data_IF_052518897508
#
_entry.id   IF_052518897508
#
_cell.length_a   1.000
_cell.length_b   1.000
_cell.length_c   1.000
_cell.angle_alpha   90.00
_cell.angle_beta   90.00
_cell.angle_gamma   90.00
#
_symmetry.space_group_name_H-M   'P 1'
#
loop_
_entity.id
_entity.type
_entity.pdbx_description
1 polymer ?
#
# COMPACT_ATOMS: atom_id res chain seq x y z
N UNK A 1 -22.11 16.42 -10.93
CA UNK A 1 -22.84 15.66 -9.66
C UNK A 1 -21.88 14.48 -9.14
N UNK A 2 -20.81 13.87 -9.88
CA UNK A 2 -19.43 12.85 -9.60
C UNK A 2 -18.44 13.25 -8.56
N UNK A 3 -18.22 14.48 -8.26
CA UNK A 3 -17.09 14.39 -7.41
C UNK A 3 -17.16 14.24 -5.73
N UNK A 4 -18.74 14.02 -5.61
CA UNK A 4 -19.10 13.97 -4.53
C UNK A 4 -19.36 13.14 -3.77
N UNK A 5 -19.86 11.94 -4.80
CA UNK A 5 -20.13 10.31 -4.25
C UNK A 5 -19.03 9.55 -3.83
N UNK A 6 -18.18 10.30 -5.16
CA UNK A 6 -16.23 9.40 -4.67
C UNK A 6 -15.21 10.28 -3.49
N UNK A 7 -15.94 11.22 -2.83
CA UNK A 7 -15.76 11.99 -1.78
C UNK A 7 -16.42 11.36 -0.54
N UNK A 8 -17.80 10.86 -0.82
CA UNK A 8 -18.73 10.48 0.18
C UNK A 8 -18.06 8.80 0.59
N UNK A 9 -17.86 7.80 -0.72
CA UNK A 9 -17.64 6.54 -0.20
C UNK A 9 -16.11 6.80 0.28
N UNK A 10 -15.00 7.38 -0.27
CA UNK A 10 -13.79 7.58 0.28
C UNK A 10 -14.00 7.71 2.05
N UNK A 11 -14.79 8.73 2.52
CA UNK A 11 -14.92 9.22 3.55
C UNK A 11 -15.93 8.17 4.24
N UNK A 12 -16.18 6.90 3.84
CA UNK A 12 -17.53 6.00 4.44
C UNK A 12 -16.04 4.81 4.69
N UNK A 13 -15.03 4.61 3.44
CA UNK A 13 -14.11 3.38 3.68
C UNK A 13 -13.54 3.88 4.83
N UNK A 14 -12.74 5.23 4.84
CA UNK A 14 -12.11 5.74 5.85
C UNK A 14 -12.91 5.23 7.61
N UNK A 15 -14.33 5.81 7.56
CA UNK A 15 -15.49 5.19 8.74
C UNK A 15 -15.13 3.68 9.16
N UNK A 16 -15.12 2.86 7.58
CA UNK A 16 -15.46 1.52 8.16
C UNK A 16 -13.47 1.15 8.90
N UNK A 17 -12.81 1.68 8.38
CA UNK A 17 -11.52 1.23 8.69
C UNK A 17 -11.31 1.34 10.40
N UNK A 18 -12.16 2.63 10.89
CA UNK A 18 -11.73 2.89 12.25
C UNK A 18 -13.09 1.95 12.85
N UNK A 19 -14.02 1.60 12.52
CA UNK A 19 -15.26 0.81 12.96
C UNK A 19 -14.79 -0.54 13.36
N UNK A 20 -13.97 -1.20 12.22
CA UNK A 20 -13.78 -2.84 12.42
C UNK A 20 -12.59 -2.99 13.31
N UNK A 21 -12.08 -2.38 14.32
CA UNK A 21 -11.10 -2.65 15.54
C UNK A 21 -12.04 -2.57 16.69
N UNK A 22 -13.01 -2.47 16.94
CA UNK A 22 -13.81 -3.14 17.98
C UNK A 22 -15.12 -3.56 17.24
N UNK A 23 -15.25 -4.94 17.50
CA UNK A 23 -16.20 -5.81 18.24
C UNK A 23 -16.62 -7.06 16.97
N UNK A 24 -16.68 -8.44 18.05
CA UNK A 24 -16.49 -9.63 17.45
C UNK A 24 -18.10 -9.85 16.80
N UNK A 25 -17.44 -10.54 15.66
CA UNK A 25 -18.10 -11.31 14.88
C UNK A 25 -19.69 -12.09 15.67
N UNK A 26 -20.83 -11.34 14.93
CA UNK A 26 -22.12 -12.57 15.24
C UNK A 26 -23.10 -12.28 13.75
N UNK A 27 -22.99 -13.05 13.04
CA UNK A 27 -24.18 -13.57 12.18
C UNK A 27 -25.27 -13.13 12.35
N UNK A 28 -26.41 -12.90 11.84
CA UNK A 28 -27.62 -12.57 11.87
C UNK A 28 -28.13 -12.20 10.69
N UNK A 29 -28.83 -13.29 9.83
CA UNK A 29 -29.33 -13.23 8.52
C UNK A 29 -30.80 -12.42 8.76
N UNK A 30 -30.97 -11.38 7.90
CA UNK A 30 -32.15 -11.42 7.23
C UNK A 30 -32.37 -10.80 5.72
N UNK A 31 -33.03 -11.63 5.22
CA UNK A 31 -32.71 -11.04 3.34
C UNK A 31 -34.05 -10.19 2.90
N UNK A 32 -34.08 -9.72 1.46
CA UNK A 32 -35.26 -9.56 0.97
C UNK A 32 -34.74 -8.63 0.36
N UNK A 33 -35.48 -8.38 -1.45
CA UNK A 33 -35.39 -9.38 -2.10
C UNK A 33 -35.20 -8.77 -3.91
N UNK A 34 -34.99 -9.65 -4.89
CA UNK A 34 -34.93 -9.01 -6.64
C UNK A 34 -33.08 -9.15 -7.09
N UNK A 35 -33.01 -10.54 -7.56
CA UNK A 35 -31.73 -10.46 -8.64
C UNK A 35 -31.91 -12.26 -8.81
N UNK A 36 -32.70 -12.80 -9.31
CA UNK A 36 -32.15 -14.38 -9.23
C UNK A 36 -30.84 -14.63 -10.28
N UNK A 37 -30.35 -15.25 -9.53
CA UNK A 37 -28.85 -15.70 -10.38
C UNK A 37 -28.93 -17.26 -10.53
N UNK A 38 -28.68 -17.40 -11.85
CA UNK A 38 -28.58 -18.74 -12.13
C UNK A 38 -27.27 -19.32 -12.21
N UNK A 39 -27.18 -19.94 -11.38
CA UNK A 39 -25.51 -20.90 -11.07
C UNK A 39 -25.29 -21.73 -11.95
N UNK A 40 -26.30 -22.30 -12.90
CA UNK A 40 -26.16 -23.33 -13.59
C UNK A 40 -24.90 -22.62 -15.28
N UNK A 41 -25.58 -21.34 -15.23
CA UNK A 41 -25.33 -20.94 -16.71
C UNK A 41 -24.69 -20.07 -16.81
N UNK A 42 -24.65 -18.87 -15.24
CA UNK A 42 -23.44 -17.88 -15.08
C UNK A 42 -24.02 -16.60 -15.77
N UNK A 43 -24.99 -16.42 -16.39
CA UNK A 43 -26.15 -15.23 -17.33
C UNK A 43 -27.02 -14.86 -16.47
N UNK A 44 -27.24 -13.17 -16.17
CA UNK A 44 -28.33 -12.86 -16.07
C UNK A 44 -29.27 -12.65 -16.65
N UNK A 45 -30.95 -12.70 -16.33
CA UNK A 45 -31.59 -12.82 -17.82
C UNK A 45 -32.26 -11.71 -18.02
N UNK A 46 -31.27 -10.61 -17.50
CA UNK A 46 -32.27 -8.86 -17.79
C UNK A 46 -31.12 -8.61 -19.06
N UNK A 47 -31.73 -7.87 -19.82
CA UNK A 47 -31.37 -6.94 -20.99
C UNK A 47 -30.58 -5.61 -20.70
N UNK A 48 -29.31 -5.33 -20.67
CA UNK A 48 -29.09 -3.86 -20.55
C UNK A 48 -29.41 -2.84 -21.26
N UNK A 49 -30.38 -1.98 -20.48
CA UNK A 49 -31.01 -0.50 -21.46
C UNK A 49 -30.04 0.57 -21.55
N UNK A 50 -28.82 0.62 -21.37
CA UNK A 50 -27.90 1.21 -21.55
C UNK A 50 -26.81 0.92 -23.02
N UNK A 51 -27.26 -0.12 -24.06
CA UNK A 51 -26.45 -0.03 -24.89
C UNK A 51 -26.46 1.05 -26.13
N UNK A 52 -27.46 1.85 -26.18
CA UNK A 52 -27.92 2.57 -27.04
C UNK A 52 -26.76 4.26 -27.00
N UNK A 53 -26.00 4.05 -26.51
CA UNK A 53 -25.30 5.35 -25.67
C UNK A 53 -23.78 6.08 -26.21
N UNK A 54 -23.33 5.01 -27.27
CA UNK A 54 -22.28 4.79 -27.65
C UNK A 54 -22.01 5.00 -29.24
N UNK A 55 -22.38 6.13 -30.03
CA UNK A 55 -22.23 6.35 -31.28
C UNK A 55 -21.25 7.59 -31.69
N UNK A 56 -20.60 7.70 -32.16
CA UNK A 56 -19.24 8.35 -32.92
C UNK A 56 -17.85 8.30 -31.87
N UNK A 57 -17.16 7.40 -32.16
CA UNK A 57 -15.70 7.16 -32.18
C UNK A 57 -15.23 5.58 -33.54
N UNK A 58 -14.38 6.97 -34.36
CA UNK A 58 -13.69 5.69 -35.67
C UNK A 58 -13.45 4.28 -34.99
N UNK A 59 -13.36 3.39 -35.94
CA UNK A 59 -13.05 1.56 -35.72
C UNK A 59 -11.73 1.36 -36.19
N UNK A 60 -10.66 2.45 -35.97
CA UNK A 60 -9.83 2.64 -36.58
C UNK A 60 -8.11 3.42 -36.18
N UNK A 61 -8.73 3.30 -34.82
CA UNK A 61 -7.54 4.06 -33.85
C UNK A 61 -7.35 2.89 -32.31
N UNK A 62 -6.88 1.52 -32.25
CA UNK A 62 -6.68 1.05 -31.17
C UNK A 62 -5.16 0.96 -30.86
N UNK A 63 -4.71 1.09 -29.76
CA UNK A 63 -2.93 1.03 -29.72
C UNK A 63 -2.19 1.98 -30.70
N UNK A 64 -2.38 3.63 -30.32
CA UNK A 64 -0.57 3.75 -30.61
C UNK A 64 0.37 3.36 -29.76
N UNK A 65 0.74 2.51 -30.24
CA UNK A 65 1.76 1.77 -29.63
C UNK A 65 2.61 2.18 -28.84
N UNK A 66 2.24 2.17 -27.78
CA UNK A 66 3.38 1.98 -26.41
C UNK A 66 3.14 3.06 -25.66
N UNK A 67 3.08 3.72 -24.69
CA UNK A 67 3.55 4.80 -24.11
C UNK A 67 4.37 3.83 -22.76
N UNK A 68 5.51 3.74 -23.42
CA UNK A 68 6.98 3.06 -22.47
C UNK A 68 6.47 3.72 -20.81
N UNK A 69 6.23 2.96 -19.96
CA UNK A 69 5.84 3.14 -18.43
C UNK A 69 7.85 3.80 -18.01
N UNK A 70 7.90 5.01 -18.83
CA UNK A 70 9.04 5.62 -17.80
C UNK A 70 8.66 6.21 -16.63
N UNK A 71 8.70 5.19 -15.83
CA UNK A 71 8.65 5.23 -14.68
C UNK A 71 10.17 5.83 -14.04
N UNK A 72 10.38 7.16 -13.88
CA UNK A 72 11.85 7.91 -13.75
C UNK A 72 11.80 7.95 -12.31
N UNK A 73 12.61 6.88 -11.73
CA UNK A 73 12.74 7.08 -10.54
C UNK A 73 14.14 7.48 -10.56
N UNK A 74 14.57 8.23 -9.65
CA UNK A 74 16.13 8.15 -9.00
C UNK A 74 16.66 6.97 -7.91
N UNK A 75 15.71 5.76 -8.25
CA UNK A 75 15.78 4.24 -8.15
C UNK A 75 15.92 4.02 -6.32
N UNK A 76 15.91 5.57 -5.46
CA UNK A 76 16.43 4.73 -4.11
C UNK A 76 15.18 5.38 -3.51
N UNK A 77 13.92 5.59 -3.30
CA UNK A 77 13.04 6.22 -2.46
C UNK A 77 11.75 5.35 -2.39
N UNK A 78 11.30 4.81 -3.92
CA UNK A 78 10.57 4.00 -4.03
C UNK A 78 10.77 3.23 -4.78
N UNK A 79 10.02 1.82 -4.79
CA UNK A 79 10.44 0.56 -6.15
C UNK A 79 9.21 0.28 -6.18
N UNK A 80 8.91 0.31 -7.29
CA UNK A 80 7.36 -0.19 -7.66
C UNK A 80 7.50 -1.19 -9.29
N UNK A 81 8.57 -1.25 -9.34
CA UNK A 81 8.81 -2.59 -10.29
C UNK A 81 8.06 -3.69 -10.50
N UNK A 82 7.88 -3.93 -9.19
CA UNK A 82 6.91 -5.16 -9.03
C UNK A 82 5.56 -4.83 -9.34
N UNK A 83 4.96 -3.97 -9.29
CA UNK A 83 3.71 -3.13 -9.06
C UNK A 83 3.28 -2.73 -10.21
N UNK A 84 2.57 -3.49 -11.07
CA UNK A 84 2.91 -3.17 -12.22
C UNK A 84 0.87 -3.17 -13.12
N UNK A 85 0.42 -4.05 -11.74
CA UNK A 85 -1.18 -4.37 -12.24
C UNK A 85 -2.46 -3.06 -12.85
N UNK A 86 -3.51 -3.31 -13.33
CA UNK A 86 -3.98 -1.98 -13.63
C UNK A 86 -4.97 -1.54 -12.70
N UNK A 87 -5.53 -2.55 -12.03
CA UNK A 87 -6.34 -2.30 -11.10
C UNK A 87 -5.57 -1.74 -9.66
N UNK A 88 -4.39 -2.40 -9.69
CA UNK A 88 -3.65 -1.88 -8.20
C UNK A 88 -2.69 -0.54 -9.05
N UNK A 89 -2.25 0.15 -9.61
CA UNK A 89 -2.36 1.26 -10.28
C UNK A 89 -3.17 2.24 -10.21
N UNK A 90 -4.25 2.23 -10.77
CA UNK A 90 -5.30 2.70 -9.93
C UNK A 90 -5.70 2.83 -8.37
N UNK A 91 -5.74 1.80 -7.84
CA UNK A 91 -5.89 1.93 -6.57
C UNK A 91 -4.42 2.89 -6.06
N UNK A 92 -3.19 2.64 -6.53
CA UNK A 92 -1.86 3.63 -5.71
C UNK A 92 -2.64 4.70 -6.16
N UNK A 93 -2.98 5.32 -7.17
CA UNK A 93 -3.21 6.95 -7.53
C UNK A 93 -4.39 7.22 -6.65
N UNK A 94 -5.51 6.45 -6.40
CA UNK A 94 -6.80 6.57 -5.49
C UNK A 94 -5.86 7.13 -4.09
N UNK A 95 -4.93 5.84 -3.44
CA UNK A 95 -4.69 5.92 -2.28
C UNK A 95 -3.57 7.69 -1.95
N UNK A 96 -2.85 8.06 -3.20
CA UNK A 96 -1.88 9.36 -3.15
C UNK A 96 -2.79 10.59 -3.27
N UNK A 97 -4.12 10.15 -4.26
CA UNK A 97 -4.69 11.17 -3.89
C UNK A 97 -5.33 11.67 -2.74
N UNK A 98 -5.30 10.83 -1.69
CA UNK A 98 -5.73 10.86 -0.39
C UNK A 98 -4.73 11.88 0.58
N UNK A 99 -5.07 13.01 1.22
CA UNK A 99 -4.14 13.45 2.00
C UNK A 99 -3.36 12.40 2.93
N UNK A 100 -3.69 11.45 3.51
CA UNK A 100 -3.25 10.17 4.49
C UNK A 100 -2.44 9.18 3.54
N UNK A 101 -2.71 8.92 2.40
CA UNK A 101 -1.76 8.29 1.58
C UNK A 101 -0.99 9.43 1.07
N UNK A 102 -0.70 10.50 0.23
CA UNK A 102 0.18 11.37 0.18
C UNK A 102 1.38 11.42 1.28
N UNK A 103 0.60 11.87 2.45
CA UNK A 103 1.97 12.13 3.42
C UNK A 103 2.47 10.65 3.98
N UNK A 104 1.45 9.87 3.89
CA UNK A 104 2.70 8.03 4.19
C UNK A 104 3.90 8.23 2.82
N UNK A 105 3.72 8.43 1.39
CA UNK A 105 4.76 8.63 0.20
C UNK A 105 5.40 9.57 1.10
N UNK A 106 4.95 10.47 1.41
CA UNK A 106 6.30 12.23 1.68
C UNK A 106 7.03 11.44 3.18
N UNK A 107 7.07 10.60 3.93
CA UNK A 107 7.89 10.34 4.85
C UNK A 107 8.85 9.64 4.41
N UNK A 108 8.97 8.87 3.12
CA UNK A 108 9.91 8.03 2.41
C UNK A 108 10.68 8.75 1.55
N UNK A 109 9.97 10.36 0.55
CA UNK A 109 10.22 11.12 -0.29
C UNK A 109 11.28 12.01 -0.18
N UNK A 110 12.43 11.93 -0.95
CA UNK A 110 13.45 13.16 -0.89
C UNK A 110 12.42 14.28 -1.40
N UNK A 111 13.36 15.25 -1.00
CA UNK A 111 12.62 16.77 -1.58
C UNK A 111 13.41 16.70 -3.53
N UNK A 112 12.25 16.96 -4.06
CA UNK A 112 12.18 17.08 -5.50
C UNK A 112 11.74 15.02 -5.87
N UNK A 113 11.63 14.58 -5.16
CA UNK A 113 11.12 13.30 -5.91
C UNK A 113 9.46 13.47 -6.08
N UNK A 114 9.35 12.42 -7.59
CA UNK A 114 7.99 12.77 -7.97
C UNK A 114 7.52 11.33 -8.71
N UNK A 115 6.72 10.85 -8.13
CA UNK A 115 5.63 9.64 -8.44
C UNK A 115 4.50 10.34 -10.02
N UNK A 116 4.60 9.56 -11.14
CA UNK A 116 3.63 9.47 -11.86
C UNK A 116 3.06 8.26 -12.02
N UNK A 117 1.91 7.92 -11.71
CA UNK A 117 0.46 7.20 -12.03
C UNK A 117 -0.19 7.68 -12.79
N UNK A 118 -0.38 6.59 -13.64
CA UNK A 118 -1.45 6.80 -14.79
C UNK A 118 -1.48 8.21 -15.11
N UNK A 119 -0.01 9.16 -15.38
CA UNK A 119 -0.63 10.70 -16.17
C UNK A 119 -0.70 11.24 -14.89
N UNK A 120 -0.93 11.39 -13.37
CA UNK A 120 -1.15 12.07 -12.44
C UNK A 120 0.57 12.10 -11.55
N UNK A 121 1.12 13.22 -11.52
CA UNK A 121 2.21 13.78 -11.28
C UNK A 121 2.10 13.87 -9.67
N UNK A 122 2.81 13.03 -8.71
CA UNK A 122 2.78 13.77 -6.86
C UNK A 122 4.00 13.89 -6.91
N UNK A 123 4.29 15.03 -6.74
CA UNK A 123 5.88 15.75 -6.35
C UNK A 123 5.81 15.97 -4.69
N UNK A 124 6.98 15.91 -4.53
CA UNK A 124 7.62 16.20 -2.69
C UNK A 124 8.18 17.17 -2.62
N UNK A 125 8.02 18.02 -1.71
CA UNK A 125 8.79 19.36 -1.95
C UNK A 125 9.91 19.21 -0.48
N UNK A 126 9.83 17.94 -0.04
CA UNK A 126 10.89 18.57 1.40
C UNK A 126 11.06 17.23 2.04
N UNK A 127 12.09 16.75 2.59
CA UNK A 127 12.57 15.45 3.09
C UNK A 127 11.49 14.67 3.71
N UNK A 128 11.43 14.05 3.80
CA UNK A 128 10.46 13.10 4.86
C UNK A 128 11.50 12.44 5.61
N UNK A 129 10.85 12.25 6.93
CA UNK A 129 11.56 11.57 8.19
C UNK A 129 12.39 10.57 8.22
N UNK A 130 11.91 9.80 7.14
CA UNK A 130 12.06 8.53 6.67
C UNK A 130 13.08 8.29 5.26
N UNK A 131 13.16 9.48 4.84
CA UNK A 131 14.05 9.33 3.65
C UNK A 131 15.02 8.36 3.31
N UNK A 132 15.54 8.10 4.55
CA UNK A 132 17.38 6.85 4.68
C UNK A 132 16.36 5.82 4.16
N UNK A 133 14.49 5.49 4.43
CA UNK A 133 14.06 4.13 3.75
C UNK A 133 13.82 3.85 2.78
N UNK A 134 13.75 2.97 2.05
CA UNK A 134 12.80 1.92 0.93
C UNK A 134 11.38 1.68 0.90
N UNK A 135 10.36 2.21 0.24
CA UNK A 135 9.53 1.70 -0.16
C UNK A 135 9.26 1.10 -1.31
N UNK A 136 8.73 -0.33 -1.12
CA UNK A 136 8.81 -1.29 -2.16
C UNK A 136 7.58 -1.50 -2.13
N UNK A 137 6.59 -1.33 -3.58
CA UNK A 137 5.23 -2.07 -3.77
C UNK A 137 5.50 -3.22 -4.26
N UNK A 138 4.91 -4.36 -4.49
CA UNK A 138 4.83 -5.46 -5.09
C UNK A 138 3.72 -6.18 -5.33
N UNK A 139 3.42 -6.95 -6.02
CA UNK A 139 1.92 -8.04 -6.36
C UNK A 139 2.74 -9.30 -6.32
N UNK A 140 2.01 -9.89 -5.23
CA UNK A 140 2.49 -12.11 -5.50
C UNK A 140 1.38 -12.41 -5.82
N UNK A 141 1.74 -13.58 -6.00
CA UNK A 141 0.62 -14.57 -6.64
C UNK A 141 -0.18 -15.74 -5.98
N UNK A 142 0.16 -15.24 -4.77
CA UNK A 142 -0.21 -16.18 -3.36
C UNK A 142 -1.25 -15.51 -3.32
N UNK A 143 -2.16 -16.34 -2.30
CA UNK A 143 -3.51 -16.11 -2.40
C UNK A 143 -3.42 -16.28 -0.22
N UNK A 144 -2.46 -15.17 0.44
CA UNK A 144 -2.52 -15.08 2.14
C UNK A 144 -2.39 -13.45 2.39
N UNK A 145 -3.61 -13.30 2.99
CA UNK A 145 -3.46 -11.89 3.44
C UNK A 145 -2.84 -10.89 3.50
N UNK A 146 -3.16 -9.00 3.27
CA UNK A 146 -1.67 -8.55 2.75
C UNK A 146 -0.71 -8.47 3.60
N UNK A 147 0.26 -8.68 3.08
CA UNK A 147 2.10 -9.03 3.91
C UNK A 147 3.24 -7.55 3.90
N UNK A 148 3.17 -7.10 4.95
CA UNK A 148 3.89 -5.97 5.47
C UNK A 148 5.06 -6.70 5.87
N UNK A 149 6.86 -7.14 5.13
CA UNK A 149 7.47 -6.69 5.71
C UNK A 149 7.93 -6.12 5.40
N UNK A 150 9.41 -6.09 6.73
CA UNK A 150 10.30 -4.92 7.16
C UNK A 150 11.71 -5.57 7.06
N UNK A 151 13.23 -5.19 6.09
CA UNK A 151 14.25 -5.78 5.85
C UNK A 151 15.29 -4.85 6.30
N UNK A 152 16.23 -5.28 6.59
CA UNK A 152 17.35 -3.92 6.89
C UNK A 152 17.66 -3.49 5.86
N UNK A 153 18.31 -2.59 5.09
CA UNK A 153 18.86 -1.99 3.83
C UNK A 153 20.34 -2.10 3.88
N UNK A 154 20.75 -2.84 2.76
CA UNK A 154 22.19 -3.07 2.71
C UNK A 154 22.98 -1.35 2.13
N UNK A 155 24.12 -1.73 2.07
CA UNK A 155 24.94 -0.44 1.68
C UNK A 155 24.84 -0.43 0.21
N UNK A 156 24.29 -1.21 -0.61
CA UNK A 156 24.14 -1.43 -2.18
C UNK A 156 22.44 -1.04 -2.73
N UNK A 157 21.62 -0.46 -1.21
CA UNK A 157 20.20 -0.37 -1.16
C UNK A 157 19.34 -2.09 -1.35
N UNK A 158 20.27 -3.44 -1.53
CA UNK A 158 19.51 -4.40 -1.61
C UNK A 158 18.88 -5.14 -0.10
N UNK A 159 17.88 -5.83 -0.04
CA UNK A 159 16.96 -6.56 1.22
C UNK A 159 18.07 -6.94 1.67
N UNK A 160 18.55 -6.88 3.13
CA UNK A 160 19.27 -7.60 4.01
C UNK A 160 18.21 -8.28 4.70
N UNK A 161 18.73 -8.84 6.27
CA UNK A 161 17.98 -9.50 6.74
C UNK A 161 16.62 -9.09 7.38
N UNK A 162 15.57 -10.08 7.51
CA UNK A 162 14.27 -9.49 7.73
C UNK A 162 14.42 -9.20 8.90
N UNK A 163 13.89 -8.58 9.71
CA UNK A 163 13.63 -7.32 10.89
C UNK A 163 12.85 -8.43 12.63
N UNK A 164 12.37 -9.59 11.79
CA UNK A 164 12.06 -10.41 12.70
C UNK A 164 13.25 -11.61 13.50
N UNK A 165 14.80 -11.03 12.20
CA UNK A 165 15.31 -12.35 11.96
C UNK A 165 16.38 -11.45 12.65
N UNK A 166 16.37 -10.51 13.18
CA UNK A 166 17.45 -9.71 13.63
C UNK A 166 18.29 -9.70 14.71
N UNK A 167 19.81 -9.97 14.81
CA UNK A 167 20.53 -10.12 15.31
C UNK A 167 21.77 -9.53 16.01
N UNK A 168 22.58 -9.28 16.55
CA UNK A 168 23.50 -8.74 17.34
C UNK A 168 24.67 -7.84 16.32
N UNK A 169 24.54 -8.50 14.72
CA UNK A 169 25.25 -7.52 13.80
C UNK A 169 24.08 -6.79 12.98
N UNK A 170 22.89 -6.80 13.19
CA UNK A 170 22.18 -6.13 12.81
C UNK A 170 21.68 -4.62 13.16
N UNK A 171 21.56 -3.86 12.11
CA UNK A 171 21.85 -2.14 12.13
C UNK A 171 21.04 -1.04 11.54
N UNK A 172 19.80 -0.99 12.20
CA UNK A 172 18.62 -0.51 11.11
C UNK A 172 18.64 0.89 11.15
N UNK A 173 19.82 1.98 11.65
CA UNK A 173 19.99 3.26 11.77
C UNK A 173 20.30 3.72 10.42
N UNK A 174 20.86 2.59 9.58
CA UNK A 174 21.50 2.65 8.32
C UNK A 174 20.35 2.75 7.25
N UNK A 175 19.31 2.19 7.72
CA UNK A 175 17.89 2.73 7.42
C UNK A 175 17.36 1.25 7.02
N UNK A 176 15.73 1.38 6.43
CA UNK A 176 15.15 0.10 6.07
C UNK A 176 14.44 -0.33 4.51
N UNK A 177 14.23 -1.21 4.50
CA UNK A 177 13.12 -1.94 3.21
C UNK A 177 12.08 -1.68 3.66
N UNK A 178 11.29 -0.64 3.74
CA UNK A 178 9.47 -1.69 3.73
C UNK A 178 8.84 -2.31 2.58
N UNK A 179 8.38 -3.53 2.81
CA UNK A 179 8.11 -4.09 1.61
C UNK A 179 6.46 -4.61 1.69
N UNK A 180 5.10 -3.56 1.45
CA UNK A 180 4.19 -4.00 1.12
C UNK A 180 3.68 -4.96 -0.51
N UNK A 181 3.65 -6.00 -0.07
CA UNK A 181 2.73 -7.03 -0.82
C UNK A 181 1.25 -6.68 -0.95
N UNK A 182 0.53 -6.71 -2.02
CA UNK A 182 -0.64 -6.75 -3.07
C UNK A 182 -0.99 -8.33 -3.27
N UNK A 183 -2.07 -8.53 -4.06
CA UNK A 183 -2.88 -9.52 -4.29
C UNK A 183 -2.92 -9.45 -6.02
N UNK A 184 -2.28 -10.13 -6.43
CA UNK A 184 -3.22 -9.87 -7.90
C UNK A 184 -4.37 -10.69 -7.83
N UNK A 185 -5.24 -9.87 -9.18
CA UNK A 185 -6.71 -9.88 -9.42
C UNK A 185 -7.47 -9.44 -8.66
N UNK A 186 -7.16 -8.63 -7.48
CA UNK A 186 -8.25 -7.20 -6.56
C UNK A 186 -8.84 -6.75 -7.67
N UNK A 187 -10.20 -6.21 -6.93
CA UNK A 187 -10.65 -5.23 -7.85
C UNK A 187 -10.35 -4.18 -7.24
N UNK A 188 -9.80 -2.81 -8.20
CA UNK A 188 -9.48 -1.29 -7.59
C UNK A 188 -9.91 -0.83 -6.02
N UNK A 189 -11.06 -1.13 -5.52
CA UNK A 189 -11.58 -1.21 -4.26
C UNK A 189 -10.58 -2.11 -3.02
N UNK A 190 -10.66 -3.36 -3.65
CA UNK A 190 -9.81 -4.57 -2.90
C UNK A 190 -8.54 -4.28 -2.94
N UNK A 191 -7.90 -3.82 -3.71
CA UNK A 191 -6.42 -3.53 -4.11
C UNK A 191 -6.26 -1.95 -2.81
N UNK A 192 -7.20 -0.95 -2.93
CA UNK A 192 -6.69 0.65 -2.59
C UNK A 192 -7.05 -0.27 -1.26
N UNK A 193 -7.96 -0.63 -0.72
CA UNK A 193 -8.23 -1.41 0.77
C UNK A 193 -7.01 -2.06 1.43
N UNK A 194 -6.22 -2.68 0.96
CA UNK A 194 -5.43 -3.64 0.93
C UNK A 194 -4.02 -2.73 1.47
N UNK A 195 -3.74 -2.41 0.21
CA UNK A 195 -2.87 -1.08 0.12
C UNK A 195 -2.94 -0.19 1.68
N UNK A 196 -4.13 0.35 1.46
CA UNK A 196 -3.84 1.66 2.64
C UNK A 196 -4.08 0.66 4.36
N UNK A 197 -4.43 -0.59 4.11
CA UNK A 197 -4.59 -1.01 5.50
C UNK A 197 -3.23 -1.48 5.95
N UNK A 198 -2.20 -2.03 4.94
CA UNK A 198 -0.50 -2.48 5.11
C UNK A 198 0.24 -1.19 5.32
N UNK A 199 -0.32 0.03 4.63
CA UNK A 199 0.66 1.52 4.49
C UNK A 199 0.20 1.95 5.90
N UNK A 200 -0.95 2.27 6.05
CA UNK A 200 -1.62 2.87 7.78
C UNK A 200 -1.86 2.22 9.06
N UNK A 201 -1.76 1.00 8.89
CA UNK A 201 -1.43 -0.16 9.51
C UNK A 201 -0.25 -0.79 10.05
N UNK A 202 0.27 -1.03 9.04
CA UNK A 202 1.93 -2.03 9.42
C UNK A 202 2.65 -1.19 9.41
N UNK A 203 3.02 -0.60 8.17
CA UNK A 203 4.18 0.63 7.59
C UNK A 203 4.17 1.13 9.07
N UNK A 204 3.25 2.43 9.01
CA UNK A 204 3.22 3.16 9.87
C UNK A 204 3.52 2.67 11.47
N UNK A 205 3.48 1.83 12.05
CA UNK A 205 3.56 1.27 13.24
C UNK A 205 5.18 1.11 13.04
N UNK A 206 5.26 0.18 12.24
CA UNK A 206 6.99 0.05 11.94
C UNK A 206 7.81 1.56 12.08
N UNK A 207 7.24 2.61 11.40
CA UNK A 207 7.68 3.49 11.14
C UNK A 207 8.17 4.05 12.61
N UNK A 208 6.80 4.73 13.32
CA UNK A 208 7.06 5.16 14.72
C UNK A 208 7.96 4.28 15.80
N UNK A 209 8.18 2.91 15.61
CA UNK A 209 8.73 2.52 16.21
C UNK A 209 10.33 2.18 16.03
N UNK A 210 10.20 2.75 14.71
CA UNK A 210 11.98 2.80 13.97
C UNK A 210 12.44 4.50 14.72
N UNK A 211 11.28 5.56 14.73
CA UNK A 211 11.74 6.70 15.04
C UNK A 211 12.01 7.04 16.46
N UNK A 212 11.36 6.00 17.28
CA UNK A 212 11.67 6.26 18.40
C UNK A 212 13.32 5.50 18.88
N UNK A 213 13.34 4.50 18.37
CA UNK A 213 14.74 3.93 18.42
C UNK A 213 15.64 4.74 18.15
N UNK A 214 15.73 5.41 16.55
CA UNK A 214 16.80 6.89 16.12
C UNK A 214 17.08 7.54 17.30
N UNK A 215 15.52 8.05 18.06
CA UNK A 215 16.03 8.80 18.72
C UNK A 215 16.56 8.45 20.18
N UNK A 216 16.19 7.33 20.63
CA UNK A 216 17.09 6.49 21.64
C UNK A 216 18.34 6.21 20.99
N UNK A 217 18.91 6.26 19.92
CA UNK A 217 20.06 5.98 19.60
C UNK A 217 20.85 7.07 19.57
N UNK A 218 20.25 8.12 19.17
CA UNK A 218 21.02 9.43 18.94
C UNK A 218 21.12 10.36 20.33
N UNK A 219 20.25 9.68 21.30
CA UNK A 219 20.19 10.54 22.52
C UNK A 219 21.37 9.66 23.04
N UNK A 220 22.10 8.54 22.56
CA UNK A 220 22.81 7.56 23.50
C UNK A 220 22.00 6.59 24.47
N UNK A 221 21.20 6.83 24.68
CA UNK A 221 20.30 5.75 25.49
C UNK A 221 20.47 4.46 24.92
N UNK A 222 20.41 3.89 23.75
CA UNK A 222 19.91 2.71 23.41
C UNK A 222 21.74 2.42 22.21
N UNK A 223 21.50 1.28 22.14
CA UNK A 223 23.42 1.10 21.39
C UNK A 223 23.04 0.05 20.70
N UNK A 224 23.44 0.11 19.25
CA UNK A 224 23.04 -0.94 18.13
C UNK A 224 24.22 -2.33 18.49
N UNK A 225 23.23 -3.28 18.26
CA UNK A 225 23.46 -4.97 19.20
C UNK A 225 23.54 -5.34 19.68
N UNK A 226 22.76 -4.12 20.84
CA UNK A 226 22.79 -4.12 22.21
C UNK A 226 21.29 -5.12 22.52
N UNK A 227 20.92 -6.05 23.64
CA UNK A 227 19.48 -7.25 23.12
C UNK A 227 18.91 -6.07 23.57
N UNK A 228 18.55 -4.85 23.99
CA UNK A 228 17.73 -4.21 24.23
C UNK A 228 17.49 -3.20 22.68
N UNK A 229 18.09 -3.13 21.70
CA UNK A 229 18.41 -3.15 20.76
C UNK A 229 17.78 -3.78 19.57
N UNK A 230 17.86 -5.25 20.04
CA UNK A 230 17.21 -6.41 18.96
C UNK A 230 15.85 -6.80 19.49
N UNK A 231 15.70 -6.45 20.48
CA UNK A 231 14.30 -6.69 21.22
C UNK A 231 13.47 -5.56 20.33
N UNK A 232 14.06 -4.04 20.41
CA UNK A 232 12.96 -3.34 20.17
C UNK A 232 13.23 -3.34 18.62
N UNK A 233 14.33 -3.87 17.72
CA UNK A 233 14.15 -4.03 16.39
C UNK A 233 13.35 -4.95 15.70
N UNK A 234 13.17 -6.64 16.60
CA UNK A 234 11.95 -7.17 16.10
C UNK A 234 10.48 -6.95 16.97
N UNK A 235 10.42 -5.98 16.97
CA UNK A 235 9.05 -5.36 17.76
C UNK A 235 8.28 -5.84 18.92
N UNK A 236 9.72 -6.23 19.67
CA UNK A 236 9.50 -6.47 21.30
C UNK A 236 7.86 -6.97 21.69
N UNK A 237 7.72 -8.14 21.17
CA UNK A 237 6.19 -9.28 21.44
C UNK A 237 5.17 -8.11 21.11
N UNK A 238 5.34 -7.28 20.25
CA UNK A 238 3.78 -6.55 19.52
C UNK A 238 3.72 -7.34 18.45
N UNK A 239 2.98 -8.56 18.62
CA UNK A 239 2.33 -9.23 17.34
C UNK A 239 1.00 -8.16 17.25
N UNK A 240 1.35 -7.19 16.17
CA UNK A 240 0.17 -6.43 15.57
C UNK A 240 -0.69 -7.46 15.09
N UNK A 241 -1.99 -7.36 15.79
CA UNK A 241 -3.03 -8.39 15.50
C UNK A 241 -3.68 -9.15 14.44
N UNK A 242 -2.73 -9.19 13.29
CA UNK A 242 -2.78 -10.06 11.80
C UNK A 242 -1.63 -9.81 10.90
N UNK A 243 -0.18 -10.16 11.98
CA UNK A 243 0.99 -10.71 11.20
C UNK A 243 0.44 -12.31 10.97
N UNK A 244 -0.45 -12.80 9.96
CA UNK A 244 -0.57 -14.38 9.83
C UNK A 244 0.95 -14.64 8.55
#
# INVERSE_FOLDING_TARGET
MNKLLRMVRIFLIMAYIFLFSCKGIKQKEEGTPNEFYDAQIGRWHSVDLLAEKCYSFSPYVYAINDPVLLLDFDGRDFDLSKYKGKEEMKALQAFLSTKEGYQFFAQFAKKGTSIIVNGQKFSFTKDGERSKDILKLQVKDMYVNGSTNTYEKNEDGSKGKHLQDADKASDVSKGVIHVIASYKELSEDGALLNLAHEALVHVNEDVKRLKEMDKAVNDGKLKPGSKEYIHNVTGGGVKLCCRS
#
